data_IF_272325602004
#
_entry.id   IF_272325602004
#
_cell.length_a   1.000
_cell.length_b   1.000
_cell.length_c   1.000
_cell.angle_alpha   90.00
_cell.angle_beta   90.00
_cell.angle_gamma   90.00
#
_symmetry.space_group_name_H-M   'P 1'
#
loop_
_entity.id
_entity.type
_entity.pdbx_description
1 polymer ?
#
# COMPACT_ATOMS: atom_id res chain seq x y z
N UNK A 1 13.95 23.98 17.49
CA UNK A 1 12.89 23.67 17.55
C UNK A 1 12.82 22.80 16.44
N UNK A 2 12.62 23.30 15.13
CA UNK A 2 12.59 22.43 14.11
C UNK A 2 13.55 21.25 13.83
N UNK A 3 14.49 21.37 13.84
CA UNK A 3 16.28 20.41 14.00
C UNK A 3 15.90 19.29 14.84
N UNK A 4 15.68 19.68 16.38
CA UNK A 4 15.35 18.78 17.35
C UNK A 4 14.34 18.01 16.91
N UNK A 5 12.99 18.43 16.07
CA UNK A 5 11.76 17.03 15.66
C UNK A 5 12.52 16.86 15.18
N UNK A 6 13.17 16.93 13.86
CA UNK A 6 13.26 16.07 13.07
C UNK A 6 14.60 14.70 13.83
N UNK A 7 15.66 15.56 14.53
CA UNK A 7 16.13 14.31 15.10
C UNK A 7 15.62 13.09 15.59
N UNK A 8 14.58 13.71 16.68
CA UNK A 8 13.79 12.73 17.23
C UNK A 8 12.72 11.86 16.25
N UNK A 9 12.39 12.18 15.32
CA UNK A 9 11.41 11.81 14.55
C UNK A 9 12.37 10.84 13.82
N UNK A 10 13.54 11.67 13.25
CA UNK A 10 14.56 10.18 12.42
C UNK A 10 14.68 9.24 13.37
N UNK A 11 15.31 9.41 15.16
CA UNK A 11 15.30 8.25 15.63
C UNK A 11 14.17 7.21 15.86
N UNK A 12 13.42 8.01 15.98
CA UNK A 12 11.75 6.87 15.96
C UNK A 12 11.76 6.32 15.09
N UNK A 13 12.04 7.00 13.56
CA UNK A 13 11.45 6.02 12.51
C UNK A 13 12.68 5.35 12.24
N UNK A 14 13.47 5.25 12.69
CA UNK A 14 14.60 4.74 12.29
C UNK A 14 14.81 3.12 13.02
N UNK A 15 14.67 3.52 14.36
CA UNK A 15 13.69 2.38 15.38
C UNK A 15 12.59 1.68 14.55
N UNK A 16 11.40 2.26 14.23
CA UNK A 16 9.97 1.58 13.45
C UNK A 16 10.11 0.80 12.37
N UNK A 17 11.12 1.57 11.32
CA UNK A 17 11.68 1.16 10.04
C UNK A 17 12.67 0.03 10.49
N UNK A 18 13.41 -0.06 11.69
CA UNK A 18 14.20 -0.93 12.14
C UNK A 18 14.20 -2.37 12.02
N UNK A 19 15.06 -3.15 12.46
CA UNK A 19 15.19 -4.56 13.13
C UNK A 19 13.93 -5.01 14.16
N UNK A 20 13.61 -4.22 14.60
CA UNK A 20 12.64 -4.37 15.91
C UNK A 20 11.14 -4.54 15.25
N UNK A 21 11.22 -3.57 14.48
CA UNK A 21 9.14 -3.55 13.93
C UNK A 21 9.31 -4.56 12.77
N UNK A 22 10.78 -4.94 12.14
CA UNK A 22 10.51 -5.93 11.12
C UNK A 22 10.52 -7.53 11.34
N UNK A 23 11.25 -7.84 12.70
CA UNK A 23 11.11 -8.74 13.55
C UNK A 23 9.60 -9.27 14.12
N UNK A 24 9.01 -8.20 14.59
CA UNK A 24 8.05 -8.44 14.97
C UNK A 24 6.87 -8.74 13.81
N UNK A 25 6.69 -7.56 12.67
CA UNK A 25 5.69 -8.23 11.41
C UNK A 25 6.09 -9.30 11.20
N UNK A 26 7.19 -9.91 10.75
CA UNK A 26 7.73 -11.07 10.02
C UNK A 26 6.91 -12.39 11.16
N UNK A 27 7.63 -12.02 12.24
CA UNK A 27 7.24 -13.03 13.53
C UNK A 27 5.92 -13.25 13.59
N UNK A 28 4.93 -12.08 13.49
CA UNK A 28 3.37 -12.18 13.49
C UNK A 28 3.22 -12.81 12.49
N UNK A 29 3.44 -12.73 11.49
CA UNK A 29 3.42 -13.26 9.95
C UNK A 29 3.65 -14.78 9.96
N UNK A 30 4.98 -15.05 10.71
CA UNK A 30 5.08 -16.36 10.71
C UNK A 30 4.03 -17.15 11.90
N UNK A 31 3.68 -16.54 13.13
CA UNK A 31 2.82 -17.43 14.29
C UNK A 31 1.58 -17.56 13.17
N UNK A 32 1.26 -16.77 12.65
CA UNK A 32 -0.23 -16.74 11.44
C UNK A 32 -0.08 -17.71 10.85
N UNK A 33 0.46 -17.54 10.11
CA UNK A 33 0.70 -19.25 9.01
C UNK A 33 1.00 -20.19 9.64
N UNK A 34 1.66 -20.18 10.80
CA UNK A 34 1.90 -21.50 11.39
C UNK A 34 0.57 -22.24 11.88
N UNK A 35 -0.17 -21.25 12.83
CA UNK A 35 -1.72 -21.34 13.13
C UNK A 35 -2.47 -21.46 12.26
N UNK A 36 -2.65 -21.07 11.38
CA UNK A 36 -3.64 -21.21 10.23
C UNK A 36 -3.44 -22.43 9.12
N UNK A 37 -2.10 -22.84 9.49
CA UNK A 37 -1.06 -24.11 8.47
C UNK A 37 -0.74 -23.91 7.48
N UNK A 38 0.01 -22.66 7.32
CA UNK A 38 0.11 -21.95 5.97
C UNK A 38 -1.26 -21.77 4.77
N UNK A 39 -2.12 -21.06 5.38
CA UNK A 39 -2.94 -21.26 4.71
C UNK A 39 -3.15 -20.13 3.06
N UNK A 40 -2.17 -19.65 3.39
CA UNK A 40 -2.01 -18.47 2.34
C UNK A 40 -1.00 -19.55 0.70
N UNK A 41 -0.94 -20.32 1.70
CA UNK A 41 -0.31 -21.38 0.12
C UNK A 41 -0.98 -22.35 -0.43
N UNK A 42 -1.41 -23.31 1.41
CA UNK A 42 -2.17 -24.35 0.48
C UNK A 42 -3.59 -24.03 -0.30
N UNK A 43 -4.14 -23.02 0.11
CA UNK A 43 -5.55 -22.34 -0.47
C UNK A 43 -5.63 -21.52 -1.00
N UNK A 44 -4.06 -20.50 -1.51
CA UNK A 44 -3.81 -19.74 -2.89
C UNK A 44 -4.72 -20.02 -3.72
N UNK A 45 -4.84 -20.97 -4.09
CA UNK A 45 -5.60 -21.71 -5.63
C UNK A 45 -7.17 -21.19 -5.56
N UNK A 46 -7.60 -21.34 -4.45
CA UNK A 46 -9.22 -21.08 -3.65
C UNK A 46 -9.15 -19.21 -3.53
N UNK A 47 -8.19 -18.65 -2.73
CA UNK A 47 -8.10 -17.06 -2.76
C UNK A 47 -8.18 -16.55 -4.31
N UNK A 48 -7.48 -17.25 -5.23
CA UNK A 48 -7.48 -16.45 -6.71
C UNK A 48 -8.87 -16.80 -7.49
N UNK A 49 -9.56 -17.76 -7.54
CA UNK A 49 -10.64 -18.25 -7.52
C UNK A 49 -11.79 -17.74 -7.25
N UNK A 50 -11.62 -17.09 -5.87
CA UNK A 50 -12.68 -16.56 -5.33
C UNK A 50 -12.86 -15.09 -5.62
N UNK A 51 -11.66 -14.61 -5.82
CA UNK A 51 -11.61 -12.97 -6.06
C UNK A 51 -11.97 -13.25 -7.69
N UNK A 52 -11.16 -13.35 -8.62
CA UNK A 52 -11.18 -13.40 -9.81
C UNK A 52 -12.74 -14.04 -10.18
N UNK A 53 -13.25 -14.94 -9.56
CA UNK A 53 -14.67 -14.85 -10.07
C UNK A 53 -15.85 -14.35 -9.46
N UNK A 54 -15.51 -13.13 -8.56
CA UNK A 54 -16.32 -11.95 -8.33
C UNK A 54 -16.31 -11.10 -8.80
N UNK A 55 -14.80 -10.59 -9.98
CA UNK A 55 -14.99 -9.47 -10.89
C UNK A 55 -16.24 -9.45 -11.92
N UNK A 56 -16.15 -10.83 -12.28
CA UNK A 56 -17.66 -11.07 -13.27
C UNK A 56 -18.85 -11.15 -12.98
N UNK A 57 -19.48 -11.24 -11.62
CA UNK A 57 -20.28 -11.28 -10.91
C UNK A 57 -21.08 -10.29 -10.57
N UNK A 58 -21.98 -9.29 -11.29
CA UNK A 58 -22.48 -7.79 -10.89
C UNK A 58 -23.99 -8.35 -10.10
N UNK A 59 -23.22 -7.89 -8.59
CA UNK A 59 -24.47 -7.92 -7.67
C UNK A 59 -24.68 -6.51 -7.24
N UNK A 60 -25.51 -5.88 -6.99
CA UNK A 60 -25.83 -4.80 -6.36
C UNK A 60 -24.96 -4.59 -4.25
N UNK A 61 -24.86 -3.94 -4.08
CA UNK A 61 -24.22 -4.31 -2.33
C UNK A 61 -25.73 -3.75 -1.90
N UNK A 62 -25.93 -3.61 -0.49
CA UNK A 62 -26.77 -3.43 0.39
C UNK A 62 -26.32 -1.65 0.32
N UNK A 63 -27.50 -1.22 1.20
CA UNK A 63 -27.25 0.20 1.71
C UNK A 63 -26.39 0.38 2.42
N UNK A 64 -25.55 1.15 2.54
CA UNK A 64 -24.45 1.54 3.40
C UNK A 64 -23.18 0.84 3.59
N UNK A 65 -23.06 -0.37 2.55
CA UNK A 65 -22.07 -1.35 2.03
C UNK A 65 -21.34 -1.00 0.89
N UNK A 66 -20.22 -1.76 0.41
CA UNK A 66 -19.54 -2.26 -0.63
C UNK A 66 -20.13 -3.71 -1.18
N UNK A 67 -19.83 -4.18 -2.54
CA UNK A 67 -19.54 -5.26 -2.71
C UNK A 67 -18.11 -5.71 -2.30
N UNK A 68 -17.78 -6.86 -2.45
CA UNK A 68 -16.77 -7.59 -1.74
C UNK A 68 -15.66 -7.30 -2.89
N UNK A 69 -16.16 -7.46 -3.93
CA UNK A 69 -15.22 -6.77 -5.09
C UNK A 69 -14.32 -5.09 -5.21
N UNK A 70 -15.35 -4.51 -4.84
CA UNK A 70 -15.43 -2.74 -4.29
C UNK A 70 -14.72 -2.79 -3.55
N UNK A 71 -14.50 -3.11 -2.40
CA UNK A 71 -13.83 -3.42 -1.25
C UNK A 71 -12.26 -4.18 -1.01
N UNK A 72 -11.66 -5.05 -1.96
CA UNK A 72 -10.82 -5.15 -2.44
C UNK A 72 -10.05 -4.23 -3.31
N UNK A 73 -11.15 -3.63 -4.44
CA UNK A 73 -10.11 -2.67 -5.33
C UNK A 73 -10.49 -1.52 -4.18
N UNK A 74 -11.10 -0.87 -3.29
CA UNK A 74 -10.66 -0.01 -2.44
C UNK A 74 -8.79 -0.25 -1.71
N UNK A 75 -9.23 -1.12 -1.16
CA UNK A 75 -7.94 -1.56 -0.41
C UNK A 75 -7.03 -1.68 -1.59
N UNK A 76 -6.74 -2.59 -2.31
CA UNK A 76 -5.64 -2.15 -3.12
C UNK A 76 -5.65 -0.85 -4.05
N UNK A 77 -6.83 -0.21 -4.11
CA UNK A 77 -6.28 1.70 -4.31
C UNK A 77 -5.28 2.15 -3.65
N UNK A 78 -5.62 2.02 -2.28
CA UNK A 78 -5.02 2.99 -0.79
C UNK A 78 -3.00 1.94 -1.02
N UNK A 79 -3.24 0.58 -1.40
CA UNK A 79 -1.70 -0.05 -1.64
C UNK A 79 -1.45 -0.18 -2.60
N UNK A 80 -2.00 -0.06 -3.85
CA UNK A 80 -0.93 -0.24 -4.97
C UNK A 80 -1.17 1.53 -6.24
N UNK A 81 0.41 1.98 -4.88
CA UNK A 81 0.73 3.16 -5.29
C UNK A 81 1.90 3.40 -5.41
N UNK A 82 2.46 4.66 -5.36
CA UNK A 82 3.95 5.09 -5.58
C UNK A 82 5.03 4.44 -4.87
N UNK A 83 4.51 3.53 -3.66
CA UNK A 83 5.65 2.36 -3.17
C UNK A 83 5.66 1.10 -3.66
N UNK A 84 4.89 1.12 -4.59
CA UNK A 84 5.16 -0.02 -6.16
C UNK A 84 6.36 0.54 -7.10
N UNK A 85 5.94 1.62 -7.37
CA UNK A 85 7.49 2.50 -8.32
C UNK A 85 8.47 2.64 -7.18
N UNK A 86 8.44 3.61 -6.86
CA UNK A 86 9.46 4.50 -6.22
C UNK A 86 9.72 3.78 -4.94
N UNK A 87 8.71 2.81 -4.08
CA UNK A 87 9.54 2.18 -3.08
C UNK A 87 10.66 1.00 -3.63
N UNK A 88 10.05 0.17 -4.64
CA UNK A 88 10.89 -0.85 -5.50
C UNK A 88 12.02 -0.35 -5.84
N UNK A 89 12.54 0.76 -6.61
CA UNK A 89 13.16 1.94 -7.32
C UNK A 89 14.24 1.77 -5.82
N UNK A 90 13.87 2.57 -5.13
CA UNK A 90 14.88 2.74 -3.99
C UNK A 90 14.87 1.53 -3.22
N UNK A 91 14.02 0.56 -2.77
CA UNK A 91 14.72 -0.97 -2.38
C UNK A 91 16.03 -1.84 -3.43
N UNK A 92 15.45 -1.52 -4.65
CA UNK A 92 17.06 -1.69 -5.32
C UNK A 92 18.26 -0.78 -5.34
N UNK A 93 18.04 0.02 -5.27
CA UNK A 93 19.70 1.33 -5.17
C UNK A 93 20.04 1.28 -3.77
N UNK A 94 19.19 1.00 -2.75
CA UNK A 94 19.82 0.86 -1.37
C UNK A 94 20.57 -0.87 -0.82
N UNK A 95 19.56 -1.37 -1.49
CA UNK A 95 19.37 -3.01 -0.86
C UNK A 95 20.05 -4.06 -2.09
N UNK A 96 20.65 -3.51 -3.09
CA UNK A 96 20.54 -3.96 -4.40
C UNK A 96 19.66 -4.83 -4.88
N UNK A 97 19.73 -5.33 -6.31
CA UNK A 97 18.74 -6.32 -6.98
C UNK A 97 17.86 -7.58 -6.18
N UNK A 98 18.94 -8.12 -5.01
CA UNK A 98 18.73 -9.16 -3.97
C UNK A 98 17.57 -8.53 -2.69
N UNK A 99 17.35 -7.18 -2.57
CA UNK A 99 16.33 -6.54 -2.06
C UNK A 99 15.02 -7.53 -2.45
N UNK A 100 14.88 -7.40 -3.86
CA UNK A 100 13.42 -7.77 -5.00
C UNK A 100 13.08 -9.46 -4.01
N UNK A 101 14.32 -10.06 -3.42
CA UNK A 101 14.09 -11.69 -3.42
C UNK A 101 13.17 -11.71 -1.36
N UNK A 102 14.11 -10.74 -0.96
CA UNK A 102 12.95 -10.36 0.16
C UNK A 102 11.92 -9.45 0.35
N UNK A 103 11.39 -8.86 -0.37
CA UNK A 103 10.55 -8.30 -0.50
C UNK A 103 9.71 -9.80 -1.03
N UNK A 104 9.43 -10.65 -1.50
CA UNK A 104 9.07 -11.77 -1.43
C UNK A 104 8.52 -12.85 -0.91
N UNK A 105 9.72 -12.93 0.03
CA UNK A 105 9.47 -14.02 1.19
C UNK A 105 8.77 -12.70 2.18
N UNK A 106 8.70 -11.64 2.86
CA UNK A 106 7.73 -10.73 3.45
C UNK A 106 6.36 -10.64 2.96
N UNK A 107 6.36 -10.69 1.48
CA UNK A 107 5.04 -10.75 0.74
C UNK A 107 4.41 -12.45 1.33
N UNK A 108 4.97 -13.10 0.83
CA UNK A 108 4.74 -14.60 1.64
C UNK A 108 3.63 -15.10 3.17
N UNK A 109 4.35 -14.07 3.87
CA UNK A 109 3.98 -14.20 5.06
C UNK A 109 3.14 -12.83 5.62
N UNK A 110 3.45 -11.82 4.85
CA UNK A 110 2.23 -10.63 4.91
C UNK A 110 0.68 -11.27 3.89
N UNK A 111 0.76 -12.23 3.52
CA UNK A 111 -0.58 -12.56 2.83
C UNK A 111 -1.37 -13.47 3.95
N UNK A 112 -0.55 -13.55 4.89
CA UNK A 112 -1.32 -14.27 6.05
C UNK A 112 -1.64 -13.76 7.18
N UNK A 113 -0.68 -12.64 7.47
CA UNK A 113 -1.38 -11.83 7.95
C UNK A 113 -2.15 -10.45 7.93
N UNK A 114 -2.46 -10.10 6.67
CA UNK A 114 -3.43 -9.15 5.31
C UNK A 114 -4.78 -10.64 5.71
N UNK A 115 -4.67 -11.64 5.46
CA UNK A 115 -5.85 -12.46 5.67
C UNK A 115 -6.41 -12.36 7.06
N UNK A 116 -5.79 -11.83 7.90
CA UNK A 116 -6.12 -12.40 9.49
C UNK A 116 -6.65 -11.03 10.00
N UNK A 117 -5.99 -9.89 9.35
CA UNK A 117 -6.37 -8.35 9.43
C UNK A 117 -7.88 -8.48 8.72
N UNK A 118 -8.19 -8.46 7.80
CA UNK A 118 -9.42 -8.86 7.04
C UNK A 118 -10.53 -9.64 7.70
N UNK A 119 -10.17 -11.05 7.74
CA UNK A 119 -10.51 -11.33 8.46
C UNK A 119 -11.53 -11.22 9.85
N UNK A 120 -10.46 -10.84 11.01
CA UNK A 120 -10.70 -9.98 12.26
C UNK A 120 -11.90 -8.76 11.93
N UNK A 121 -11.29 -7.67 10.64
CA UNK A 121 -12.33 -6.31 10.69
C UNK A 121 -13.74 -6.59 10.12
N UNK A 122 -13.82 -8.37 9.66
CA UNK A 122 -15.24 -8.60 8.80
C UNK A 122 -15.98 -9.01 9.97
N UNK A 123 -15.14 -9.75 10.74
CA UNK A 123 -16.28 -10.74 11.97
C UNK A 123 -16.38 -9.76 13.44
N UNK A 124 -15.80 -8.74 13.65
CA UNK A 124 -16.00 -7.73 14.72
C UNK A 124 -16.51 -6.57 14.06
N UNK A 125 -16.87 -6.28 12.82
CA UNK A 125 -17.40 -4.71 12.68
C UNK A 125 -18.59 -4.27 13.18
N UNK A 126 -18.51 -3.31 13.16
CA UNK A 126 -20.22 -2.64 13.58
C UNK A 126 -21.08 -1.71 12.54
N UNK A 127 -22.32 -1.65 13.08
CA UNK A 127 -22.97 -0.44 11.65
C UNK A 127 -22.80 0.71 12.73
N UNK A 128 -22.75 1.70 11.81
CA UNK A 128 -22.66 3.21 12.40
C UNK A 128 -23.83 3.87 12.27
N UNK A 129 -24.32 5.12 12.52
CA UNK A 129 -25.89 5.42 13.08
C UNK A 129 -26.55 5.79 11.66
N UNK A 130 -25.44 5.63 10.66
CA UNK A 130 -26.15 6.01 9.77
C UNK A 130 -26.35 4.56 8.66
N UNK A 131 -25.95 3.35 9.10
CA UNK A 131 -26.43 1.79 8.79
C UNK A 131 -25.07 1.68 8.08
N UNK A 132 -24.14 1.99 7.98
CA UNK A 132 -22.86 1.85 7.25
C UNK A 132 -22.08 0.58 7.87
N UNK A 133 -21.11 -0.32 7.19
CA UNK A 133 -20.58 -1.06 7.50
C UNK A 133 -19.01 -0.32 8.17
N UNK A 134 -18.57 -0.73 9.38
CA UNK A 134 -17.58 -0.04 9.52
C UNK A 134 -17.16 -1.23 10.85
N UNK A 135 -15.16 -1.05 10.55
CA UNK A 135 -14.70 -2.20 10.79
C UNK A 135 -13.03 -1.83 10.87
N UNK A 136 -12.22 -2.85 11.05
CA UNK A 136 -10.37 -2.49 10.86
C UNK A 136 -10.13 -2.54 12.25
N UNK A 137 -9.03 -2.62 12.84
CA UNK A 137 -8.25 -2.44 14.04
C UNK A 137 -8.78 -2.22 14.96
N UNK A 138 -9.34 -0.90 14.89
CA UNK A 138 -9.75 -0.08 15.88
C UNK A 138 -11.18 -0.90 16.52
N UNK A 139 -11.75 -1.88 15.69
CA UNK A 139 -13.28 -2.31 16.11
C UNK A 139 -12.96 -3.54 16.58
N UNK A 140 -11.70 -4.48 16.11
CA UNK A 140 -11.16 -5.85 16.49
C UNK A 140 -10.62 -5.55 17.84
N UNK A 141 -10.00 -4.25 18.23
CA UNK A 141 -9.27 -4.17 19.31
C UNK A 141 -10.65 -4.34 19.91
N UNK A 142 -11.18 -3.13 20.10
CA UNK A 142 -12.53 -2.45 21.23
C UNK A 142 -13.34 -4.27 21.17
N UNK A 143 -13.78 -4.74 20.17
CA UNK A 143 -14.58 -6.19 19.90
C UNK A 143 -14.41 -7.17 20.83
N UNK A 144 -12.98 -7.47 20.21
CA UNK A 144 -12.37 -8.63 20.47
C UNK A 144 -11.28 -8.63 21.71
N UNK A 145 -10.64 -7.84 21.97
CA UNK A 145 -10.10 -7.33 23.02
C UNK A 145 -10.96 -7.01 24.57
N UNK A 146 -11.77 -6.61 24.43
CA UNK A 146 -12.39 -5.53 25.43
C UNK A 146 -11.77 -4.53 26.06
N UNK A 147 -12.68 -3.91 27.05
CA UNK A 147 -12.30 -2.77 27.23
C UNK A 147 -11.06 -2.32 28.16
N UNK A 148 -10.19 -3.51 28.44
CA UNK A 148 -8.78 -3.10 28.97
C UNK A 148 -8.23 -2.59 28.03
N UNK A 149 -8.16 -2.65 26.72
CA UNK A 149 -7.28 -2.52 25.37
C UNK A 149 -7.94 -1.58 24.75
N UNK A 150 -8.91 -0.59 25.02
CA UNK A 150 -8.91 0.02 23.99
C UNK A 150 -8.44 1.69 23.90
N UNK A 151 -7.47 2.10 24.60
CA UNK A 151 -6.35 2.76 24.76
C UNK A 151 -5.22 2.30 23.14
N UNK A 152 -5.22 1.40 22.82
CA UNK A 152 -4.70 0.89 21.47
C UNK A 152 -5.61 1.00 20.20
N UNK A 153 -6.48 0.81 20.42
CA UNK A 153 -8.03 1.27 19.54
C UNK A 153 -7.68 2.82 18.91
N UNK A 154 -7.97 3.93 20.48
CA UNK A 154 -7.50 5.16 20.27
C UNK A 154 -6.20 5.44 19.47
N UNK A 155 -5.19 4.89 19.96
CA UNK A 155 -3.64 5.06 19.85
C UNK A 155 -3.57 4.87 18.07
N UNK A 156 -4.16 3.56 17.60
CA UNK A 156 -4.21 3.22 16.43
C UNK A 156 -5.22 4.28 15.87
N UNK A 157 -5.90 5.09 15.70
CA UNK A 157 -6.99 5.84 15.10
C UNK A 157 -6.29 6.66 15.20
N UNK A 158 -5.29 7.27 16.49
CA UNK A 158 -4.77 8.56 16.34
C UNK A 158 -3.36 8.32 15.27
N UNK A 159 -2.73 7.64 15.14
CA UNK A 159 -1.55 7.73 14.43
C UNK A 159 -1.87 7.32 12.90
N UNK A 160 -3.42 6.42 12.90
CA UNK A 160 -4.21 6.97 11.29
C UNK A 160 -4.24 8.27 11.24
N UNK A 161 -5.41 9.00 11.83
CA UNK A 161 -5.66 10.43 11.27
C UNK A 161 -4.01 11.20 11.01
N UNK A 162 -3.08 10.97 11.67
CA UNK A 162 -2.00 11.84 11.24
C UNK A 162 -1.00 11.15 10.12
N UNK A 163 -1.48 9.93 9.86
CA UNK A 163 -0.89 9.47 8.46
C UNK A 163 -1.36 10.19 7.20
N UNK A 164 -2.78 9.82 7.27
CA UNK A 164 -3.44 9.89 6.65
C UNK A 164 -3.31 11.35 5.49
N UNK A 165 -3.16 12.43 6.15
CA UNK A 165 -2.79 13.56 5.76
C UNK A 165 -1.04 14.15 4.85
N UNK A 166 -0.39 12.96 5.44
CA UNK A 166 1.02 12.98 5.16
C UNK A 166 1.03 11.93 3.89
N UNK A 167 1.23 10.58 4.60
CA UNK A 167 0.87 9.39 3.42
C UNK A 167 0.17 9.19 2.76
N UNK A 168 -1.25 9.57 3.05
CA UNK A 168 -2.14 9.13 2.04
C UNK A 168 -2.38 9.98 1.17
N UNK A 169 -1.96 11.08 1.59
CA UNK A 169 -2.69 12.63 0.50
C UNK A 169 -1.19 13.37 0.34
N UNK A 170 -0.36 14.08 0.79
CA UNK A 170 0.35 15.35 0.42
C UNK A 170 1.66 14.91 -0.22
N UNK A 171 2.31 13.45 -0.35
CA UNK A 171 3.11 12.70 -0.85
C UNK A 171 2.46 12.25 -2.02
N UNK A 172 1.25 11.70 -2.02
CA UNK A 172 0.97 11.15 -3.27
C UNK A 172 0.81 12.32 -4.35
N UNK A 173 -0.06 13.26 -3.75
CA UNK A 173 -0.08 15.17 -4.99
C UNK A 173 1.38 15.31 -5.09
N UNK A 174 2.24 15.08 -4.43
CA UNK A 174 3.75 15.56 -4.50
C UNK A 174 4.44 14.79 -5.89
N UNK A 175 4.09 13.30 -5.67
CA UNK A 175 4.38 12.62 -6.74
C UNK A 175 3.70 12.37 -7.97
N UNK A 176 2.26 12.86 -8.09
CA UNK A 176 1.58 13.19 -9.35
C UNK A 176 2.55 14.66 -9.70
N UNK A 177 2.55 15.28 -8.86
CA UNK A 177 3.53 17.09 -9.76
C UNK A 177 4.52 16.73 -10.33
N UNK A 178 5.33 16.02 -9.37
CA UNK A 178 6.84 15.53 -9.70
C UNK A 178 7.01 14.55 -11.32
N UNK A 179 5.74 14.01 -11.44
CA UNK A 179 6.11 13.07 -12.40
C UNK A 179 5.28 13.85 -13.62
N UNK A 180 4.13 14.87 -13.75
CA UNK A 180 4.02 15.68 -14.64
C UNK A 180 5.02 16.96 -15.20
N UNK A 181 5.60 17.17 -13.76
CA UNK A 181 6.72 18.13 -14.02
C UNK A 181 7.92 17.46 -14.59
N UNK A 182 8.78 16.55 -14.51
CA UNK A 182 9.30 15.44 -14.90
C UNK A 182 8.85 15.17 -16.91
N UNK A 183 7.50 14.84 -17.17
CA UNK A 183 7.06 14.97 -18.26
C UNK A 183 7.27 16.42 -19.18
N UNK A 184 6.66 17.08 -18.65
CA UNK A 184 6.53 18.24 -19.07
C UNK A 184 8.19 18.89 -19.69
N UNK A 185 9.25 18.72 -18.65
CA UNK A 185 10.45 18.99 -18.90
C UNK A 185 11.52 18.18 -19.90
N UNK A 186 10.98 16.67 -19.87
CA UNK A 186 11.41 16.09 -21.35
C UNK A 186 11.32 16.52 -22.37
N UNK A 187 10.12 17.56 -22.64
CA UNK A 187 9.94 17.70 -24.47
C UNK A 187 10.31 19.68 -24.16
N UNK A 188 10.18 20.16 -23.20
CA UNK A 188 9.89 21.65 -22.86
C UNK A 188 11.11 22.31 -21.79
N UNK A 189 12.38 22.34 -22.02
CA UNK A 189 13.33 22.94 -20.97
C UNK A 189 12.53 24.68 -20.32
N UNK A 190 12.19 25.13 -21.30
CA UNK A 190 11.96 26.64 -20.93
C UNK A 190 10.39 27.02 -20.26
N UNK A 191 9.82 26.08 -19.37
CA UNK A 191 8.56 26.14 -19.14
C UNK A 191 9.37 25.60 -17.63
N UNK A 192 10.20 25.63 -17.00
CA UNK A 192 10.73 25.65 -15.55
C UNK A 192 10.60 26.74 -14.93
N UNK A 193 10.05 27.85 -15.16
CA UNK A 193 10.21 29.47 -14.79
C UNK A 193 7.95 28.59 -14.00
N UNK A 194 6.97 28.51 -15.08
CA UNK A 194 5.86 28.17 -15.12
C UNK A 194 5.46 26.89 -13.93
N UNK A 195 6.64 25.67 -13.69
CA UNK A 195 6.41 24.70 -12.91
C UNK A 195 5.52 25.42 -11.67
N UNK A 196 5.89 26.41 -11.08
CA UNK A 196 4.93 26.49 -9.53
C UNK A 196 3.60 26.57 -9.74
N UNK A 197 3.08 27.40 -10.86
CA UNK A 197 2.15 27.76 -11.17
C UNK A 197 0.98 26.37 -11.86
N UNK A 198 1.80 25.33 -12.61
CA UNK A 198 1.23 24.51 -12.93
C UNK A 198 1.05 23.16 -11.55
N UNK A 199 2.07 23.51 -10.88
CA UNK A 199 1.90 22.65 -9.71
C UNK A 199 0.66 23.15 -8.28
N UNK A 200 0.80 24.27 -8.67
CA UNK A 200 -0.72 25.26 -8.15
C UNK A 200 -1.99 24.60 -8.52
N UNK A 201 -1.90 24.57 -9.98
CA UNK A 201 -3.20 24.07 -11.15
C UNK A 201 -3.69 22.71 -10.65
N UNK A 202 -2.43 21.79 -10.84
CA UNK A 202 -2.50 20.30 -10.81
C UNK A 202 -3.17 19.96 -9.38
N UNK A 203 -2.92 20.83 -8.40
CA UNK A 203 -3.05 20.60 -6.68
C UNK A 203 -4.27 20.75 -6.57
N UNK A 204 -5.24 21.77 -7.36
CA UNK A 204 -6.56 22.18 -7.01
C UNK A 204 -7.48 21.47 -7.71
N UNK A 205 -6.72 20.70 -8.97
CA UNK A 205 -7.54 19.91 -10.08
C UNK A 205 -7.74 18.66 -8.82
N UNK A 206 -6.22 17.87 -8.49
CA UNK A 206 -6.59 17.13 -7.81
C UNK A 206 -7.66 17.10 -6.52
N UNK A 207 -7.09 17.71 -5.58
CA UNK A 207 -8.45 18.42 -4.59
C UNK A 207 -9.94 18.34 -5.23
N UNK A 208 -10.04 19.16 -6.43
CA UNK A 208 -11.80 19.14 -6.83
C UNK A 208 -11.92 18.00 -6.86
N UNK A 209 -11.25 16.65 -7.96
CA UNK A 209 -11.39 15.41 -7.91
C UNK A 209 -11.59 14.46 -6.89
N UNK A 210 -10.19 14.37 -5.61
CA UNK A 210 -10.88 14.36 -4.62
C UNK A 210 -11.96 14.53 -3.72
N UNK A 211 -12.78 15.34 -3.51
CA UNK A 211 -13.93 15.95 -3.04
C UNK A 211 -15.16 16.13 -3.73
N UNK A 212 -14.98 15.58 -4.88
CA UNK A 212 -16.31 14.89 -5.73
C UNK A 212 -16.35 13.28 -5.35
N UNK A 213 -15.21 12.72 -5.53
CA UNK A 213 -15.13 11.22 -5.32
C UNK A 213 -15.63 11.36 -3.52
N UNK A 214 -15.03 11.83 -2.69
CA UNK A 214 -15.13 11.39 -1.30
C UNK A 214 -16.43 12.16 -0.69
N UNK A 215 -16.71 12.92 -0.87
CA UNK A 215 -18.13 13.39 -0.65
C UNK A 215 -19.65 12.86 -1.45
N UNK A 216 -18.85 12.07 -2.15
CA UNK A 216 -19.99 10.96 -2.22
C UNK A 216 -20.33 10.00 -2.26
N UNK A 217 -19.57 9.62 -0.71
CA UNK A 217 -19.94 8.43 0.35
C UNK A 217 -19.28 7.28 -0.24
N UNK A 218 -19.37 6.60 0.62
CA UNK A 218 -18.87 4.78 0.36
C UNK A 218 -19.20 3.93 -0.84
N UNK A 219 -20.06 4.44 -1.26
CA UNK A 219 -21.02 3.77 -2.84
C UNK A 219 -20.10 4.35 -3.70
N UNK A 220 -19.93 5.74 -4.13
CA UNK A 220 -18.86 6.02 -4.75
C UNK A 220 -17.70 6.03 -4.96
N UNK A 221 -16.91 5.86 -3.91
CA UNK A 221 -15.61 5.14 -3.58
C UNK A 221 -15.22 4.03 -4.06
N UNK A 222 -16.53 3.43 -3.98
CA UNK A 222 -16.68 1.83 -4.24
C UNK A 222 -16.49 1.83 -5.97
N UNK A 223 -17.46 2.61 -6.70
CA UNK A 223 -17.53 2.22 -8.00
C UNK A 223 -16.34 3.25 -8.64
N UNK A 224 -15.75 4.52 -8.29
CA UNK A 224 -14.66 4.65 -8.63
C UNK A 224 -13.51 3.46 -8.85
N UNK A 225 -13.04 3.57 -7.67
CA UNK A 225 -11.84 2.31 -6.94
C UNK A 225 -11.83 0.70 -8.03
N UNK A 226 -13.24 0.30 -8.25
CA UNK A 226 -13.51 -0.95 -8.81
C UNK A 226 -13.42 -0.82 -10.63
N UNK A 227 -13.59 0.51 -10.84
CA UNK A 227 -12.77 0.81 -12.32
C UNK A 227 -11.53 1.13 -12.54
N UNK A 228 -11.30 2.35 -11.69
CA UNK A 228 -9.64 2.31 -11.80
C UNK A 228 -8.57 1.59 -11.59
N UNK A 229 -8.83 0.95 -10.36
CA UNK A 229 -7.66 -0.15 -10.10
C UNK A 229 -7.33 -1.11 -11.14
N UNK A 230 -8.39 -2.05 -11.46
CA UNK A 230 -8.10 -3.00 -12.46
C UNK A 230 -7.73 -2.00 -14.08
N UNK A 231 -8.52 -0.94 -14.20
CA UNK A 231 -7.87 -0.14 -15.45
C UNK A 231 -6.15 -0.13 -14.91
N UNK A 232 -5.66 0.81 -14.31
CA UNK A 232 -4.39 0.98 -14.17
C UNK A 232 -3.38 0.12 -13.82
N UNK A 233 -3.91 -1.14 -12.82
CA UNK A 233 -2.99 -2.05 -12.81
C UNK A 233 -2.57 -2.87 -14.17
N UNK A 234 -3.91 -3.26 -14.85
CA UNK A 234 -3.68 -3.87 -16.87
C UNK A 234 -2.73 -3.11 -17.39
N UNK A 235 -3.08 -1.36 -17.32
CA UNK A 235 -2.37 -0.74 -18.42
C UNK A 235 -0.42 -0.77 -17.40
N UNK A 236 -0.56 -0.80 -16.52
CA UNK A 236 0.55 -0.82 -15.97
C UNK A 236 1.54 -2.21 -16.34
N UNK A 237 0.87 -3.10 -16.21
CA UNK A 237 1.25 -4.49 -16.11
C UNK A 237 1.62 -5.08 -18.01
N UNK A 238 0.92 -4.76 -18.44
CA UNK A 238 0.99 -4.75 -20.24
C UNK A 238 2.06 -4.20 -20.26
N UNK A 239 2.50 -2.92 -20.18
CA UNK A 239 3.38 -2.06 -20.18
C UNK A 239 5.17 -2.81 -19.99
N UNK A 240 4.98 -2.61 -18.39
CA UNK A 240 6.26 -3.24 -18.09
C UNK A 240 6.69 -4.68 -18.08
N UNK A 241 5.61 -6.04 -18.52
CA UNK A 241 5.90 -7.26 -19.40
C UNK A 241 6.53 -7.02 -21.02
N UNK A 242 6.09 -5.35 -21.53
CA UNK A 242 6.48 -5.25 -22.65
C UNK A 242 7.94 -4.96 -22.79
N UNK A 243 8.58 -4.51 -21.37
CA UNK A 243 9.93 -4.04 -20.91
C UNK A 243 10.81 -5.71 -20.91
N UNK A 244 9.61 -6.24 -20.28
CA UNK A 244 10.76 -7.46 -19.83
C UNK A 244 10.77 -8.55 -21.39
N UNK A 245 9.77 -8.72 -21.80
CA UNK A 245 9.99 -9.29 -23.55
C UNK A 245 10.76 -9.02 -24.59
N UNK A 246 10.98 -7.49 -24.89
CA UNK A 246 11.56 -6.50 -25.60
C UNK A 246 13.27 -6.70 -25.06
N UNK A 247 14.13 -7.18 -23.79
CA UNK A 247 14.70 -7.28 -23.09
C UNK A 247 14.55 -9.20 -22.52
N UNK A 248 14.10 -9.65 -22.95
CA UNK A 248 14.36 -10.96 -22.74
C UNK A 248 15.82 -11.53 -22.40
N UNK A 249 16.66 -11.41 -23.31
CA UNK A 249 17.85 -12.02 -23.16
C UNK A 249 18.61 -11.30 -21.92
N UNK A 250 17.65 -10.65 -20.88
CA UNK A 250 18.61 -10.03 -19.89
C UNK A 250 18.25 -10.68 -18.46
N UNK A 251 17.07 -11.79 -19.00
CA UNK A 251 16.03 -11.94 -17.79
C UNK A 251 16.89 -13.14 -16.57
N UNK A 252 17.32 -14.27 -18.05
CA UNK A 252 18.59 -15.12 -17.01
C UNK A 252 19.25 -14.51 -15.88
N UNK A 253 19.74 -13.50 -16.44
CA UNK A 253 21.28 -12.70 -15.64
C UNK A 253 20.06 -11.57 -14.51
N UNK A 254 18.83 -11.37 -14.88
CA UNK A 254 18.31 -10.77 -13.66
C UNK A 254 17.78 -11.04 -12.53
N UNK A 255 17.59 -12.55 -12.85
CA UNK A 255 16.88 -13.41 -12.23
C UNK A 255 17.98 -13.77 -11.47
N UNK A 256 19.10 -14.23 -11.78
CA UNK A 256 19.97 -14.58 -10.98
C UNK A 256 21.15 -13.86 -9.88
N UNK A 257 21.02 -12.48 -10.46
CA UNK A 257 20.81 -11.44 -9.27
C UNK A 257 19.94 -11.08 -8.66
N UNK A 258 18.90 -11.24 -8.28
CA UNK A 258 17.36 -10.86 -7.89
C UNK A 258 18.17 -12.10 -6.63
N UNK A 259 18.17 -13.67 -7.17
CA UNK A 259 18.32 -14.86 -6.25
C UNK A 259 19.91 -14.65 -5.10
N UNK A 260 21.01 -14.61 -6.30
CA UNK A 260 22.18 -14.83 -5.76
C UNK A 260 22.54 -13.39 -5.17
N UNK A 261 22.19 -12.19 -5.57
CA UNK A 261 22.35 -11.16 -4.96
C UNK A 261 21.93 -11.09 -3.63
N UNK A 262 20.78 -11.92 -3.02
CA UNK A 262 19.76 -11.98 -2.11
C UNK A 262 20.62 -12.19 -0.90
N UNK A 263 21.85 -12.65 -1.35
CA UNK A 263 22.87 -13.78 -0.24
C UNK A 263 24.33 -13.17 -0.65
N UNK A 264 25.21 -12.22 -1.71
CA UNK A 264 26.01 -11.92 -1.96
C UNK A 264 25.58 -10.84 -2.60
N UNK A 265 25.28 -9.57 -2.19
CA UNK A 265 24.96 -8.31 -2.64
C UNK A 265 26.41 -7.51 -3.36
N UNK A 266 27.01 -8.20 -2.69
CA UNK A 266 28.65 -7.09 -3.55
C UNK A 266 29.17 -7.91 -4.41
N UNK A 267 28.41 -8.94 -5.51
CA UNK A 267 29.04 -9.42 -6.31
C UNK A 267 28.08 -8.68 -7.88
N UNK A 268 26.68 -8.21 -7.40
CA UNK A 268 25.97 -7.55 -8.49
C UNK A 268 25.88 -6.28 -8.39
N UNK A 269 26.57 -5.60 -7.25
CA UNK A 269 26.44 -3.91 -7.23
C UNK A 269 27.73 -3.09 -7.17
N UNK A 270 28.60 -4.13 -8.14
CA UNK A 270 30.43 -3.76 -7.98
C UNK A 270 30.66 -3.27 -6.71
N UNK A 271 30.06 -3.78 -5.52
CA UNK A 271 30.95 -4.08 -4.00
C UNK A 271 29.91 -2.48 -3.22
N UNK A 272 29.27 -1.87 -4.24
CA UNK A 272 28.80 -0.55 -3.63
C UNK A 272 27.75 -1.31 -2.01
N UNK A 273 27.17 -2.54 -2.49
CA UNK A 273 26.40 -2.80 -1.21
C UNK A 273 26.99 -4.02 -0.35
N UNK A 274 27.77 -3.71 0.93
CA UNK A 274 28.27 -4.52 1.74
C UNK A 274 27.76 -5.82 2.22
N UNK A 275 26.48 -5.43 2.48
CA UNK A 275 25.61 -5.85 3.68
C UNK A 275 24.52 -6.76 2.85
N UNK A 276 24.50 -7.94 3.35
CA UNK A 276 23.44 -9.20 2.81
C UNK A 276 22.19 -8.35 4.01
N UNK A 277 22.42 -7.94 5.12
CA UNK A 277 21.46 -7.20 5.89
C UNK A 277 20.94 -6.21 5.85
N UNK A 278 21.57 -5.64 5.07
CA UNK A 278 20.74 -3.90 4.45
C UNK A 278 19.99 -4.49 3.04
N UNK A 279 20.30 -5.94 2.75
CA UNK A 279 19.28 -6.07 1.65
C UNK A 279 17.96 -6.63 1.96
N UNK A 280 17.93 -7.52 3.20
CA UNK A 280 16.84 -8.21 3.75
C UNK A 280 16.20 -6.70 4.59
N UNK A 281 16.83 -5.92 5.27
CA UNK A 281 16.06 -4.80 5.51
C UNK A 281 15.27 -3.68 4.41
N UNK A 282 16.18 -3.81 3.31
CA UNK A 282 15.29 -2.57 2.22
C UNK A 282 14.22 -3.74 1.70
N UNK A 283 14.37 -4.56 1.48
CA UNK A 283 13.23 -5.46 0.89
C UNK A 283 12.13 -5.98 1.76
N UNK A 284 12.25 -6.27 3.23
CA UNK A 284 11.09 -6.85 3.94
C UNK A 284 10.68 -5.01 4.32
N UNK A 285 11.44 -4.02 4.58
CA UNK A 285 10.61 -2.94 4.87
C UNK A 285 9.98 -2.11 3.41
N UNK A 286 10.52 -2.18 2.43
CA UNK A 286 9.93 -1.67 1.14
C UNK A 286 8.48 -2.93 0.70
N UNK A 287 8.56 -3.77 1.00
CA UNK A 287 7.61 -5.19 0.91
C UNK A 287 6.29 -4.75 1.39
N UNK A 288 6.72 -4.55 2.72
CA UNK A 288 5.42 -3.77 3.78
C UNK A 288 5.07 -2.78 3.84
N UNK A 289 6.03 -1.93 3.25
CA UNK A 289 5.64 -0.70 3.21
C UNK A 289 4.41 -0.58 1.97
N UNK A 290 4.59 -1.41 0.93
CA UNK A 290 3.60 -1.26 -0.11
C UNK A 290 2.47 -1.98 0.15
N UNK A 291 2.39 -3.16 0.73
CA UNK A 291 1.49 -4.54 0.73
C UNK A 291 0.36 -3.53 2.10
N UNK A 292 1.20 -2.96 2.78
CA UNK A 292 0.37 -2.33 4.36
C UNK A 292 0.13 -3.72 5.34
N UNK A 293 0.41 -5.05 4.89
CA UNK A 293 0.34 -6.03 5.91
C UNK A 293 1.09 -5.79 7.39
N UNK A 294 0.07 -6.01 8.07
CA UNK A 294 0.79 -5.49 9.73
C UNK A 294 0.27 -4.27 9.89
N UNK A 295 -0.01 -3.30 9.01
CA UNK A 295 -0.57 -2.48 9.52
C UNK A 295 -1.88 -2.00 9.74
N UNK A 296 -2.94 -3.24 9.13
CA UNK A 296 -3.82 -3.22 9.75
C UNK A 296 -5.15 -2.52 8.46
N UNK A 297 -4.31 -1.51 7.81
CA UNK A 297 -5.33 0.02 7.24
C UNK A 297 -6.04 -1.09 5.97
N UNK A 298 -5.78 -1.72 5.22
CA UNK A 298 -6.54 -2.07 3.97
C UNK A 298 -7.78 -3.02 4.49
N UNK A 299 -7.36 -3.85 5.74
CA UNK A 299 -8.28 -4.25 6.65
C UNK A 299 -9.99 -3.21 6.59
N UNK A 300 -10.11 -2.22 7.01
CA UNK A 300 -10.73 -1.28 6.79
C UNK A 300 -11.79 -0.97 5.68
N UNK A 301 -11.38 -1.19 4.78
CA UNK A 301 -12.29 -0.88 3.47
C UNK A 301 -12.76 -2.61 3.41
N UNK A 302 -12.32 -3.57 3.58
CA UNK A 302 -12.57 -5.29 3.79
C UNK A 302 -13.52 -5.06 4.50
N UNK A 303 -13.65 -4.38 5.91
CA UNK A 303 -14.94 -4.12 6.75
C UNK A 303 -16.84 -3.43 6.00
N UNK A 304 -16.40 -3.06 5.09
CA UNK A 304 -17.34 -2.48 4.30
C UNK A 304 -17.80 -3.11 3.67
N UNK A 305 -17.34 -4.24 3.12
CA UNK A 305 -17.96 -5.26 2.11
C UNK A 305 -19.49 -6.01 2.70
N UNK A 306 -20.52 -5.92 1.39
CA UNK A 306 -21.21 -6.88 2.02
C UNK A 306 -21.08 -8.64 1.52
N UNK A 307 -20.58 -8.61 2.76
CA UNK A 307 -20.65 -10.55 2.79
C UNK A 307 -21.06 -10.67 4.76
N UNK A 308 -20.97 -11.97 4.69
CA UNK A 308 -21.71 -12.58 5.78
C UNK A 308 -20.53 -13.78 6.46
N UNK A 309 -19.62 -13.72 5.59
CA UNK A 309 -18.39 -14.89 5.62
C UNK A 309 -17.15 -13.83 5.99
N UNK A 310 -16.36 -14.01 6.82
CA UNK A 310 -15.22 -13.09 7.13
C UNK A 310 -14.35 -13.96 6.45
N UNK A 311 -13.73 -15.26 6.64
CA UNK A 311 -12.81 -16.38 6.15
C UNK A 311 -12.98 -15.87 4.30
N UNK A 312 -14.18 -16.00 3.55
CA UNK A 312 -14.10 -15.82 2.98
C UNK A 312 -13.58 -14.47 2.35
N UNK A 313 -13.86 -13.43 2.91
CA UNK A 313 -13.06 -12.14 2.78
C UNK A 313 -11.97 -11.95 3.14
N UNK A 314 -11.27 -12.70 4.05
CA UNK A 314 -10.20 -12.79 4.39
C UNK A 314 -9.10 -13.33 3.07
N UNK A 315 -9.97 -14.23 1.95
CA UNK A 315 -9.33 -14.41 0.95
C UNK A 315 -8.76 -13.51 0.06
N UNK A 316 -9.30 -12.58 -0.11
CA UNK A 316 -9.29 -11.13 -0.74
C UNK A 316 -8.12 -10.56 -0.23
N UNK A 317 -7.87 -10.55 0.67
CA UNK A 317 -6.56 -10.07 1.32
C UNK A 317 -5.07 -10.76 1.05
N UNK A 318 -5.54 -11.81 0.94
CA UNK A 318 -4.08 -12.98 -0.03
C UNK A 318 -4.39 -12.80 -1.33
N UNK A 319 -4.73 -12.42 -2.11
CA UNK A 319 -4.79 -11.95 -3.29
C UNK A 319 -4.54 -10.42 -3.63
N UNK A 320 -4.89 -9.39 -2.50
CA UNK A 320 -4.08 -8.13 -2.60
C UNK A 320 -2.68 -7.93 -1.89
N UNK A 321 -2.15 -9.05 -1.51
CA UNK A 321 -0.70 -9.08 -1.15
C UNK A 321 0.02 -9.35 -2.48
N UNK A 322 -0.97 -10.26 -3.19
CA UNK A 322 0.20 -11.07 -3.97
C UNK A 322 -0.15 -9.78 -5.38
N UNK A 323 -1.25 -9.37 -5.40
CA UNK A 323 -1.40 -8.55 -6.77
C UNK A 323 -0.48 -7.49 -6.89
N UNK A 324 -0.61 -6.65 -5.38
CA UNK A 324 0.41 -5.47 -4.83
C UNK A 324 1.92 -5.91 -5.60
N UNK A 325 2.77 -6.78 -4.38
CA UNK A 325 3.78 -7.48 -4.14
C UNK A 325 4.57 -8.53 -5.10
N UNK A 326 3.98 -9.74 -5.04
CA UNK A 326 4.31 -10.12 -6.21
C UNK A 326 4.03 -10.41 -7.65
N UNK A 327 3.39 -9.20 -7.91
CA UNK A 327 3.00 -8.94 -9.08
C UNK A 327 3.86 -7.79 -9.38
N UNK A 328 2.90 -6.29 -9.02
CA UNK A 328 3.42 -5.24 -8.92
C UNK A 328 4.74 -4.86 -8.90
N UNK A 329 5.09 -5.34 -7.72
CA UNK A 329 6.44 -4.99 -7.30
C UNK A 329 7.17 -5.69 -8.37
N UNK A 330 7.15 -6.89 -8.69
CA UNK A 330 7.88 -7.85 -9.23
C UNK A 330 8.51 -6.81 -10.63
N UNK A 331 7.26 -6.74 -11.06
CA UNK A 331 7.11 -5.93 -12.65
C UNK A 331 8.13 -4.94 -12.62
N UNK A 332 7.51 -4.13 -11.63
CA UNK A 332 8.93 -2.55 -11.78
C UNK A 332 10.21 -2.80 -11.31
N UNK A 333 10.33 -3.82 -10.60
CA UNK A 333 11.81 -4.32 -10.49
C UNK A 333 12.33 -5.05 -11.55
N UNK A 334 11.62 -5.85 -12.88
CA UNK A 334 12.25 -6.46 -14.19
C UNK A 334 12.12 -4.90 -14.59
N UNK A 335 10.98 -3.57 -14.77
CA UNK A 335 11.74 -2.74 -15.90
C UNK A 335 12.93 -2.48 -15.05
N UNK A 336 13.18 -1.98 -14.17
CA UNK A 336 14.50 -1.18 -13.47
C UNK A 336 15.63 -2.21 -14.23
N UNK A 337 15.85 -3.90 -13.81
CA UNK A 337 17.09 -4.46 -13.79
C UNK A 337 16.96 -5.11 -15.73
N UNK A 338 15.86 -5.16 -16.10
CA UNK A 338 16.07 -5.71 -17.37
C UNK A 338 16.15 -4.73 -18.34
N UNK A 339 15.76 -3.56 -17.68
CA UNK A 339 15.79 -2.69 -19.26
C UNK A 339 17.32 -2.22 -19.43
N UNK A 340 18.32 -2.33 -18.46
CA UNK A 340 19.76 -1.83 -18.46
C UNK A 340 19.99 -0.40 -18.01
N UNK A 341 18.81 0.11 -17.50
CA UNK A 341 19.30 1.75 -17.07
C UNK A 341 20.11 1.94 -16.02
N UNK A 342 21.37 2.54 -15.68
CA UNK A 342 21.66 2.24 -14.89
C UNK A 342 21.48 2.76 -13.30
N UNK A 343 21.76 1.96 -12.36
CA UNK A 343 21.89 1.66 -11.14
C UNK A 343 22.74 2.56 -9.95
N UNK A 344 22.87 3.92 -9.91
CA UNK A 344 23.26 4.29 -8.65
C UNK A 344 23.41 3.50 -7.29
N UNK A 345 23.87 1.92 -6.93
CA UNK A 345 23.75 1.55 -6.04
C UNK A 345 24.03 2.53 -4.42
N UNK A 346 23.87 2.02 -3.38
CA UNK A 346 24.07 2.83 -2.64
C UNK A 346 23.25 4.60 -2.07
N UNK A 347 22.88 4.84 -3.28
CA UNK A 347 22.42 6.27 -3.43
C UNK A 347 20.93 6.43 -3.24
N UNK A 348 19.99 6.86 -2.53
CA UNK A 348 18.61 6.96 -2.58
C UNK A 348 18.09 7.47 -4.25
N UNK A 349 17.19 6.60 -4.94
CA UNK A 349 16.60 6.42 -5.74
C UNK A 349 14.90 6.24 -5.82
N UNK A 350 14.44 7.61 -6.62
CA UNK A 350 12.55 7.10 -6.57
C UNK A 350 12.15 6.36 -7.82
N UNK A 351 11.06 7.25 -7.85
CA UNK A 351 10.31 6.83 -9.19
C UNK A 351 11.26 7.23 -10.64
N UNK A 352 11.78 7.82 -10.51
CA UNK A 352 12.96 8.55 -11.35
C UNK A 352 13.65 7.44 -12.35
N UNK A 353 13.70 6.48 -11.17
CA UNK A 353 14.95 5.00 -11.98
C UNK A 353 13.90 4.41 -12.34
N UNK A 354 12.71 3.88 -12.04
CA UNK A 354 11.28 3.17 -12.99
C UNK A 354 11.22 4.07 -14.05
N UNK A 355 11.09 5.23 -14.41
CA UNK A 355 10.66 6.28 -15.62
C UNK A 355 12.01 5.88 -16.27
N UNK A 356 13.31 6.12 -15.69
CA UNK A 356 14.62 5.85 -16.10
C UNK A 356 14.51 4.52 -17.22
N UNK A 357 13.87 3.22 -16.44
CA UNK A 357 14.13 2.13 -16.92
C UNK A 357 12.59 1.67 -18.33
N UNK A 358 11.90 2.21 -18.56
CA UNK A 358 10.94 2.62 -19.17
C UNK A 358 11.15 3.15 -20.52
N UNK A 359 11.63 4.21 -20.30
CA UNK A 359 12.25 5.55 -21.45
C UNK A 359 13.99 4.79 -22.24
N UNK A 360 14.37 3.78 -21.39
CA UNK A 360 15.75 3.50 -21.85
C UNK A 360 14.79 2.05 -22.85
N UNK A 361 13.93 1.71 -22.52
CA UNK A 361 12.97 0.71 -23.30
C UNK A 361 12.52 1.21 -24.51
N UNK A 362 11.34 2.19 -24.27
CA UNK A 362 10.03 2.53 -25.27
C UNK A 362 10.71 4.24 -25.93
N UNK A 363 12.23 4.72 -25.53
CA UNK A 363 12.18 5.80 -25.76
C UNK A 363 11.78 7.11 -24.75
N UNK A 364 11.67 8.25 -25.47
CA UNK A 364 11.47 9.42 -24.89
C UNK A 364 9.57 9.69 -24.78
N UNK A 365 8.73 8.89 -25.24
CA UNK A 365 7.47 9.27 -24.95
C UNK A 365 6.95 8.25 -24.13
N UNK A 366 7.76 7.30 -23.21
CA UNK A 366 7.44 6.52 -21.70
C UNK A 366 7.09 7.41 -21.04
N UNK A 367 7.89 8.60 -20.42
CA UNK A 367 7.45 9.84 -20.06
C UNK A 367 5.96 9.96 -19.68
N UNK A 368 5.38 10.10 -20.53
CA UNK A 368 4.18 10.55 -20.87
C UNK A 368 3.26 9.52 -20.07
N UNK A 369 3.65 8.64 -20.14
CA UNK A 369 2.85 7.58 -19.83
C UNK A 369 2.99 6.96 -18.61
N UNK A 370 4.34 6.88 -18.14
CA UNK A 370 4.76 6.75 -16.63
C UNK A 370 4.02 7.84 -15.73
N UNK A 371 3.97 9.12 -15.81
CA UNK A 371 3.58 10.08 -15.20
C UNK A 371 1.72 9.81 -14.95
N UNK A 372 0.80 9.33 -16.38
CA UNK A 372 -0.17 9.06 -16.17
C UNK A 372 -0.34 7.81 -15.15
N UNK A 373 0.72 6.89 -15.70
CA UNK A 373 0.56 5.24 -14.48
C UNK A 373 0.59 5.97 -13.14
N UNK A 374 1.35 7.06 -12.57
CA UNK A 374 2.12 7.24 -11.17
C UNK A 374 0.14 8.20 -11.03
N UNK A 375 0.42 9.29 -11.92
CA UNK A 375 -1.34 10.06 -11.27
C UNK A 375 -2.00 8.98 -11.07
N UNK A 376 -2.75 8.26 -11.67
CA UNK A 376 -3.62 6.96 -11.78
C UNK A 376 -3.24 6.16 -10.38
N UNK A 377 -1.97 6.21 -9.74
CA UNK A 377 -1.76 5.23 -8.96
C UNK A 377 -1.81 6.22 -7.13
N UNK A 378 -1.31 7.30 -7.08
CA UNK A 378 -1.45 8.18 -6.67
C UNK A 378 -2.87 8.88 -5.90
N UNK A 379 -3.54 8.85 -7.50
CA UNK A 379 -5.05 9.36 -7.01
C UNK A 379 -5.96 8.41 -6.48
N UNK A 380 -5.35 6.83 -6.77
CA UNK A 380 -6.45 5.82 -5.91
C UNK A 380 -5.70 5.95 -4.83
N UNK A 381 -4.60 6.07 -4.62
CA UNK A 381 -4.19 6.08 -3.19
C UNK A 381 -4.75 7.04 -2.16
N UNK A 382 -5.18 8.17 -2.92
CA UNK A 382 -5.35 9.38 -2.21
C UNK A 382 -7.05 9.16 -1.12
N UNK A 383 -7.88 8.62 -2.34
CA UNK A 383 -8.74 8.09 -2.06
C UNK A 383 -9.09 6.91 -1.04
N UNK A 384 -7.95 6.10 -1.21
CA UNK A 384 -8.41 5.03 -0.31
C UNK A 384 -8.40 5.55 0.75
N UNK A 385 -7.02 6.08 1.38
CA UNK A 385 -6.70 6.82 2.25
C UNK A 385 -7.77 7.90 2.70
N UNK A 386 -8.41 8.40 1.81
CA UNK A 386 -9.33 9.18 2.43
C UNK A 386 -10.33 8.50 3.36
N UNK A 387 -10.82 7.16 2.64
CA UNK A 387 -12.12 6.46 3.55
C UNK A 387 -11.40 5.55 5.19
N UNK A 388 -10.16 5.74 4.77
CA UNK A 388 -9.31 4.88 6.07
C UNK A 388 -9.50 6.27 6.62
N UNK A 389 -9.33 7.57 6.72
CA UNK A 389 -9.08 8.48 7.35
C UNK A 389 -10.52 9.20 8.37
N UNK A 390 -11.29 8.57 7.31
CA UNK A 390 -12.36 8.62 7.80
C UNK A 390 -13.29 8.13 8.81
N UNK A 391 -12.85 6.99 8.86
CA UNK A 391 -13.01 5.62 9.76
C UNK A 391 -12.30 6.15 10.95
N UNK A 392 -11.01 6.43 11.13
CA UNK A 392 -10.23 7.16 12.41
C UNK A 392 -10.90 8.47 12.89
N UNK A 393 -11.26 9.33 12.27
CA UNK A 393 -11.76 10.16 12.43
C UNK A 393 -13.48 10.02 13.47
N UNK A 394 -14.26 9.37 12.43
CA UNK A 394 -15.50 8.82 13.29
C UNK A 394 -15.11 8.35 14.14
N UNK A 395 -14.03 6.86 14.96
CA UNK A 395 -13.86 6.43 15.97
C UNK A 395 -13.53 7.38 16.92
N UNK A 396 -12.46 8.14 16.65
CA UNK A 396 -11.65 9.39 17.46
C UNK A 396 -12.87 10.19 18.48
N UNK A 397 -14.06 10.38 17.23
CA UNK A 397 -15.12 11.40 17.60
C UNK A 397 -16.27 10.70 18.30
N UNK A 398 -16.54 9.41 17.87
CA UNK A 398 -17.51 9.18 18.22
C UNK A 398 -18.94 9.36 17.39
N UNK A 399 -18.50 10.00 16.38
CA UNK A 399 -19.74 10.60 15.54
C UNK A 399 -19.15 10.79 14.00
N UNK A 400 -20.63 10.28 13.35
CA UNK A 400 -20.20 10.22 11.70
C UNK A 400 -20.64 11.77 11.05
N UNK A 401 -20.93 12.74 12.19
CA UNK A 401 -20.88 14.01 11.34
C UNK A 401 -19.34 14.76 11.10
N UNK A 402 -18.68 14.12 11.68
CA UNK A 402 -17.09 14.49 11.51
C UNK A 402 -16.58 14.30 9.77
N UNK A 403 -17.31 13.33 9.79
CA UNK A 403 -16.68 13.30 7.59
C UNK A 403 -16.34 13.84 7.18
N UNK A 404 -17.55 14.64 7.03
CA UNK A 404 -17.80 15.54 5.77
C UNK A 404 -16.53 16.30 6.23
N UNK A 405 -16.78 17.04 6.88
CA UNK A 405 -15.32 18.46 7.17
C UNK A 405 -14.28 17.57 7.21
N UNK A 406 -14.03 16.40 7.54
CA UNK A 406 -12.34 15.83 7.15
C UNK A 406 -12.11 15.54 5.74
N UNK A 407 -13.55 15.42 4.90
CA UNK A 407 -13.05 15.20 3.49
C UNK A 407 -12.71 16.38 2.86
N UNK A 408 -13.28 17.33 3.72
CA UNK A 408 -13.53 18.83 3.06
C UNK A 408 -11.78 19.08 3.32
N UNK A 409 -11.25 19.06 4.56
CA UNK A 409 -9.88 19.57 4.45
C UNK A 409 -8.75 18.61 4.15
N UNK A 410 -9.44 17.07 4.19
CA UNK A 410 -8.19 16.58 3.37
C UNK A 410 -8.28 16.17 2.31
N UNK A 411 -9.56 17.40 1.10
CA UNK A 411 -9.48 17.63 -0.26
C UNK A 411 -7.89 18.74 0.02
N UNK A 412 -8.61 19.90 0.51
CA UNK A 412 -7.66 20.70 0.83
C UNK A 412 -6.27 20.86 0.81
N UNK A 413 -6.03 19.65 1.86
CA UNK A 413 -4.29 19.16 1.63
C UNK A 413 -3.69 18.57 0.73
N UNK A 414 -4.02 18.23 -0.63
CA UNK A 414 -4.03 18.31 -1.78
C UNK A 414 -3.20 19.03 -2.56
N UNK A 415 -3.56 20.44 -2.67
CA UNK A 415 -3.13 21.59 -2.94
C UNK A 415 -1.69 22.08 -2.14
N UNK A 416 -1.65 21.92 -0.81
CA UNK A 416 -0.65 22.07 -0.29
C UNK A 416 0.64 20.65 -0.51
N UNK A 417 -0.06 19.28 -0.61
CA UNK A 417 1.09 18.29 -1.20
C UNK A 417 1.85 18.89 -2.66
N UNK A 418 0.92 19.41 -3.66
CA UNK A 418 1.12 19.89 -5.06
C UNK A 418 2.51 21.17 -4.85
N UNK A 419 2.45 22.01 -3.50
CA UNK A 419 3.06 23.19 -3.63
C UNK A 419 4.32 23.75 -2.64
N UNK A 420 4.11 22.81 -1.74
CA UNK A 420 4.97 22.75 -0.56
C UNK A 420 6.49 21.78 -0.22
N UNK A 421 7.71 22.18 0.02
CA UNK A 421 8.30 20.56 -0.03
C UNK A 421 7.79 20.01 1.42
N UNK A 422 7.80 18.69 1.12
CA UNK A 422 7.25 17.74 2.20
C UNK A 422 8.36 17.28 3.19
N UNK A 423 9.61 17.04 2.87
CA UNK A 423 10.93 16.84 3.20
C UNK A 423 10.52 16.07 4.76
N UNK A 424 10.06 16.72 5.94
CA UNK A 424 10.29 16.48 7.26
C UNK A 424 8.76 16.29 7.82
N UNK A 425 7.26 16.50 6.72
CA UNK A 425 6.37 16.52 6.81
C UNK A 425 6.09 14.89 6.66
N UNK A 426 6.69 14.76 5.45
CA UNK A 426 6.69 12.88 4.84
C UNK A 426 8.02 12.19 6.04
N UNK A 427 8.53 12.73 6.24
CA UNK A 427 9.28 11.68 7.32
C UNK A 427 8.41 11.83 8.58
N UNK A 428 7.76 12.16 9.12
CA UNK A 428 6.58 12.25 10.42
C UNK A 428 5.53 11.61 9.88
N UNK A 429 5.21 12.02 8.85
CA UNK A 429 3.93 10.62 8.19
C UNK A 429 4.17 9.12 8.76
N UNK A 430 5.49 9.27 7.61
CA UNK A 430 6.13 7.67 7.71
C UNK A 430 6.29 7.12 9.27
N UNK A 431 6.79 7.74 9.89
CA UNK A 431 6.90 7.46 11.61
C UNK A 431 5.51 7.24 11.97
N UNK A 432 4.40 7.73 11.60
CA UNK A 432 3.39 7.63 12.28
C UNK A 432 2.48 6.27 11.49
N UNK A 433 2.85 6.04 10.48
CA UNK A 433 2.71 5.23 9.84
C UNK A 433 3.12 3.40 9.97
N UNK A 434 4.29 3.76 10.34
CA UNK A 434 5.14 2.80 11.09
C UNK A 434 4.34 2.13 12.68
N UNK A 435 4.34 3.48 13.50
CA UNK A 435 3.54 3.44 14.71
C UNK A 435 2.26 2.64 14.85
N UNK A 436 1.65 2.45 13.68
CA UNK A 436 0.31 2.09 13.47
C UNK A 436 0.41 0.78 13.75
N UNK A 437 1.39 -0.12 13.16
CA UNK A 437 1.69 -1.32 13.41
C UNK A 437 1.61 -2.27 14.92
N UNK A 438 2.50 -1.23 15.57
CA UNK A 438 2.37 -1.59 16.84
C UNK A 438 0.71 -2.39 17.49
N UNK A 439 -0.23 -1.49 18.00
CA UNK A 439 -1.24 -1.64 18.51
C UNK A 439 -2.20 -2.95 17.55
N UNK A 440 -1.49 -3.04 16.18
CA UNK A 440 -2.01 -4.09 15.19
C UNK A 440 -2.13 -5.27 15.57
N UNK A 441 -0.02 -5.44 15.93
CA UNK A 441 0.62 -6.36 16.06
C UNK A 441 0.17 -7.12 17.33
N UNK A 442 0.01 -6.29 18.16
CA UNK A 442 -0.59 -6.41 19.58
C UNK A 442 -1.97 -7.27 19.59
N UNK A 443 -2.65 -6.91 18.66
CA UNK A 443 -4.25 -7.08 18.39
C UNK A 443 -4.37 -8.76 17.50
N UNK A 444 -3.22 -8.64 16.34
CA UNK A 444 -3.24 -9.82 16.08
C UNK A 444 -2.59 -10.84 16.94
N UNK A 445 -1.30 -10.72 17.38
CA UNK A 445 -1.14 -11.93 18.42
C UNK A 445 -2.37 -12.47 19.35
N UNK A 446 -3.30 -11.65 19.65
CA UNK A 446 -4.03 -11.97 21.02
C UNK A 446 -4.93 -12.49 20.35
N UNK A 447 -5.35 -12.11 19.24
CA UNK A 447 -6.81 -12.49 18.70
C UNK A 447 -6.35 -13.47 17.37
N UNK A 448 -4.84 -14.01 18.05
CA UNK A 448 -4.59 -15.01 16.59
C UNK A 448 -5.50 -16.85 16.61
N UNK A 449 -5.75 -17.23 17.91
CA UNK A 449 -6.51 -17.93 18.39
C UNK A 449 -8.26 -18.39 17.51
N UNK A 450 -8.83 -17.10 17.97
CA UNK A 450 -9.81 -16.29 16.87
C UNK A 450 -9.59 -16.87 15.37
N UNK A 451 -8.42 -15.97 15.04
CA UNK A 451 -8.75 -16.40 13.50
C UNK A 451 -8.16 -18.01 13.10
N UNK A 452 -7.70 -18.38 13.98
CA UNK A 452 -7.34 -19.83 13.62
C UNK A 452 -8.85 -20.48 13.97
N UNK A 453 -9.73 -20.35 14.88
CA UNK A 453 -10.83 -21.15 15.22
C UNK A 453 -11.78 -20.74 13.57
N UNK A 454 -12.05 -19.47 13.61
CA UNK A 454 -12.78 -18.96 12.22
C UNK A 454 -11.94 -19.71 10.86
N UNK A 455 -11.23 -20.45 10.47
CA UNK A 455 -10.44 -20.32 9.43
C UNK A 455 -11.14 -22.09 9.27
N UNK A 456 -10.57 -22.86 10.75
CA UNK A 456 -10.75 -24.02 10.52
C UNK A 456 -12.30 -24.39 10.67
N UNK A 457 -13.49 -23.39 11.27
CA UNK A 457 -14.63 -23.74 11.25
C UNK A 457 -15.33 -23.58 9.43
N UNK A 458 -14.74 -22.76 8.88
CA UNK A 458 -15.00 -21.76 7.42
C UNK A 458 -14.80 -23.43 6.42
N UNK A 459 -13.37 -24.04 6.68
CA UNK A 459 -13.69 -24.89 5.83
C UNK A 459 -14.07 -26.29 6.32
N UNK A 460 -14.06 -26.52 7.17
CA UNK A 460 -15.02 -27.89 7.58
C UNK A 460 -16.44 -27.57 7.27
N UNK A 461 -16.83 -26.16 7.49
CA UNK A 461 -18.80 -26.15 6.60
C UNK A 461 -18.90 -26.24 5.27
N UNK A 462 -17.38 -25.81 4.25
CA UNK A 462 -17.44 -25.56 3.11
C UNK A 462 -16.93 -26.69 2.54
N UNK A 463 -16.74 -27.77 2.85
CA UNK A 463 -15.62 -28.76 2.41
C UNK A 463 -14.70 -28.63 1.06
N UNK A 464 -14.31 -27.70 1.18
CA UNK A 464 -13.06 -26.83 0.34
C UNK A 464 -11.79 -26.90 1.01
#
# INVERSE_FOLDING_TARGET
MIETIAAVNQAVNSFIWGIPAMVCIIGVGLLLSVRTGFLQIRKFPYAIRTTIGRMFRKKDASDGTMTPFQAVCTALAATVGTGNIAGVAGAIAIGGPGAVFWMWCSALLGMCTKFSEVTLAVHFRERNKNGELVGGPMYYIKNGLGQRWQFLAVLYSLFGVLTVFGTGNATQVNTIVTAIDSAVLAYNTSVKSFLPTLNLIVGVVVAMLVAMVLLGGIKRIGSVTEKLVPFMALFYVVLAVGVVVLNVQRLPYVLESIIAGAFNPRAFTGGAIGSVFLSVQKGVSRGIFSNEAGLGTGSIAHACADTKKPVKQGMFGIFEVFADTIVICTLTAMVILCSGTTVNYGTAAGAELTISGFTTTYGGWASIFTAVALCCFAFSTIIGWGLYGSRFIAFLCRSDKVVRPFFVVYSFVSILGATMDLGLMWSIADTFNGLMSIPNLIALLLLSGTVAQLTKEYFEKEKV
#
